data_IF_707779642109
#
_entry.id   IF_707779642109
#
_cell.length_a   1.000
_cell.length_b   1.000
_cell.length_c   1.000
_cell.angle_alpha   90.00
_cell.angle_beta   90.00
_cell.angle_gamma   90.00
#
_symmetry.space_group_name_H-M   'P 1'
#
loop_
_entity.id
_entity.type
_entity.pdbx_description
1 polymer ?
2 non-polymer ?
3 non-polymer ?
4 non-polymer ?
5 water ?
#
# COMPACT_ATOMS: atom_id res chain seq x y z
N UNK A 1 7.67 -5.11 13.88
CA UNK A 1 6.94 -3.82 13.52
C UNK A 1 7.86 -2.98 12.69
N UNK A 2 7.31 -1.96 12.02
CA UNK A 2 8.13 -0.97 11.33
C UNK A 2 7.58 0.36 11.73
N UNK A 3 8.41 1.39 11.69
CA UNK A 3 8.07 2.72 12.04
C UNK A 3 8.53 3.77 11.01
N UNK A 4 7.85 4.88 11.01
CA UNK A 4 8.19 6.05 10.22
C UNK A 4 7.76 7.35 10.94
N UNK A 5 8.72 8.27 11.09
CA UNK A 5 8.50 9.60 11.68
C UNK A 5 8.54 10.72 10.68
N UNK A 6 7.50 11.51 10.60
CA UNK A 6 7.44 12.61 9.71
C UNK A 6 8.38 13.75 10.17
N UNK A 7 8.53 13.83 11.47
CA UNK A 7 9.34 14.92 12.03
C UNK A 7 10.79 14.64 11.66
N UNK A 8 11.35 15.54 10.86
CA UNK A 8 12.73 15.34 10.36
C UNK A 8 12.86 14.45 9.15
N UNK A 9 11.74 14.03 8.61
CA UNK A 9 11.78 13.13 7.44
C UNK A 9 12.35 13.81 6.20
N UNK A 10 13.04 12.99 5.43
CA UNK A 10 13.55 13.37 4.15
C UNK A 10 13.50 12.18 3.20
N UNK A 11 13.90 12.39 1.94
CA UNK A 11 13.78 11.22 1.04
C UNK A 11 14.52 9.99 1.52
N UNK A 12 15.69 10.22 2.14
CA UNK A 12 16.49 9.11 2.66
C UNK A 12 15.72 8.31 3.75
N UNK A 13 15.16 9.03 4.71
CA UNK A 13 14.51 8.35 5.81
C UNK A 13 13.20 7.65 5.38
N UNK A 14 12.51 8.28 4.45
CA UNK A 14 11.30 7.62 3.86
C UNK A 14 11.73 6.35 3.10
N UNK A 15 12.81 6.40 2.31
CA UNK A 15 13.26 5.19 1.65
C UNK A 15 13.69 4.10 2.60
N UNK A 16 14.31 4.47 3.73
CA UNK A 16 14.57 3.49 4.81
C UNK A 16 13.29 2.78 5.38
N UNK A 17 12.20 3.54 5.55
CA UNK A 17 10.94 3.02 6.02
C UNK A 17 10.35 2.04 4.94
N UNK A 18 10.41 2.42 3.69
CA UNK A 18 9.83 1.60 2.65
C UNK A 18 10.64 0.33 2.56
N UNK A 19 11.96 0.44 2.73
CA UNK A 19 12.79 -0.78 2.78
C UNK A 19 12.44 -1.70 3.93
N UNK A 20 12.29 -1.12 5.12
CA UNK A 20 11.86 -1.87 6.31
C UNK A 20 10.51 -2.57 6.07
N UNK A 21 9.57 -1.80 5.48
CA UNK A 21 8.22 -2.35 5.20
C UNK A 21 8.34 -3.58 4.27
N UNK A 22 9.08 -3.42 3.15
CA UNK A 22 9.27 -4.56 2.26
C UNK A 22 9.89 -5.77 2.99
N UNK A 23 10.90 -5.47 3.76
CA UNK A 23 11.66 -6.52 4.47
C UNK A 23 10.91 -7.18 5.58
N UNK A 24 9.82 -6.58 6.05
CA UNK A 24 8.97 -7.20 7.07
C UNK A 24 7.93 -8.17 6.51
N UNK A 25 7.82 -8.24 5.17
CA UNK A 25 6.81 -9.10 4.51
C UNK A 25 7.53 -10.43 4.23
N UNK A 26 6.98 -11.51 4.72
CA UNK A 26 7.65 -12.81 4.54
C UNK A 26 7.48 -13.40 3.18
N UNK A 27 8.52 -14.15 2.74
CA UNK A 27 8.48 -14.85 1.48
C UNK A 27 9.33 -16.11 1.61
N UNK A 28 8.97 -17.15 0.88
CA UNK A 28 9.79 -18.38 0.82
C UNK A 28 10.53 -18.53 -0.52
N UNK A 29 10.11 -17.81 -1.55
CA UNK A 29 10.84 -17.82 -2.79
C UNK A 29 10.72 -16.48 -3.48
N UNK A 30 11.52 -16.32 -4.52
CA UNK A 30 11.43 -15.24 -5.47
C UNK A 30 11.12 -15.79 -6.82
N UNK A 31 10.42 -15.00 -7.62
CA UNK A 31 10.03 -15.32 -8.96
C UNK A 31 10.58 -14.21 -9.80
N UNK A 32 11.45 -14.58 -10.76
CA UNK A 32 12.22 -13.64 -11.48
C UNK A 32 12.85 -12.58 -10.56
N UNK A 33 13.45 -13.04 -9.48
CA UNK A 33 14.15 -12.26 -8.49
C UNK A 33 13.27 -11.28 -7.68
N UNK A 34 11.97 -11.50 -7.70
CA UNK A 34 11.03 -10.62 -6.96
C UNK A 34 10.44 -11.47 -5.88
N UNK A 35 10.44 -10.99 -4.58
CA UNK A 35 9.77 -11.72 -3.52
C UNK A 35 8.33 -12.03 -3.81
N UNK A 36 8.02 -13.29 -3.62
CA UNK A 36 6.68 -13.86 -3.73
C UNK A 36 5.99 -13.87 -2.42
N UNK A 37 4.96 -13.05 -2.27
CA UNK A 37 4.26 -13.06 -1.00
C UNK A 37 3.60 -14.42 -0.78
N UNK A 38 3.39 -14.74 0.49
CA UNK A 38 2.88 -16.05 0.86
C UNK A 38 1.41 -16.25 0.52
N UNK A 39 1.03 -17.51 0.20
CA UNK A 39 -0.35 -17.79 -0.09
C UNK A 39 -1.23 -17.50 1.12
N UNK A 40 -0.75 -17.84 2.31
CA UNK A 40 -1.53 -17.75 3.52
C UNK A 40 -0.64 -17.69 4.76
N UNK A 41 -1.13 -17.06 5.83
CA UNK A 41 -0.44 -16.98 7.10
C UNK A 41 -1.53 -17.04 8.19
N UNK A 42 -1.34 -17.92 9.18
CA UNK A 42 -2.38 -18.22 10.18
C UNK A 42 -2.13 -17.39 11.43
N UNK A 43 -3.22 -16.89 12.00
CA UNK A 43 -3.23 -16.24 13.28
C UNK A 43 -2.69 -14.85 13.21
N UNK A 44 -2.07 -14.42 14.30
CA UNK A 44 -1.67 -13.04 14.44
C UNK A 44 -0.50 -12.68 13.55
N UNK A 45 0.31 -13.69 13.16
CA UNK A 45 1.44 -13.50 12.26
C UNK A 45 1.08 -12.94 10.89
N UNK A 46 -0.20 -13.04 10.50
CA UNK A 46 -0.69 -12.42 9.28
C UNK A 46 -0.51 -10.93 9.17
N UNK A 47 -0.40 -10.25 10.30
CA UNK A 47 -0.49 -8.78 10.33
C UNK A 47 0.78 -8.14 10.82
N UNK A 48 1.25 -7.20 10.01
CA UNK A 48 2.36 -6.34 10.31
C UNK A 48 1.82 -5.07 10.92
N UNK A 49 2.45 -4.58 11.99
CA UNK A 49 2.12 -3.28 12.57
C UNK A 49 3.10 -2.21 12.12
N UNK A 50 2.53 -1.14 11.55
CA UNK A 50 3.26 0.04 11.15
C UNK A 50 2.97 1.17 12.09
N UNK A 51 4.02 1.64 12.73
CA UNK A 51 3.89 2.84 13.58
C UNK A 51 4.22 4.12 12.83
N UNK A 52 3.21 4.95 12.63
CA UNK A 52 3.44 6.19 11.95
C UNK A 52 3.28 7.38 12.89
N UNK A 53 4.18 8.36 12.76
CA UNK A 53 4.17 9.59 13.61
C UNK A 53 4.11 10.84 12.76
N UNK A 54 3.20 11.71 13.12
CA UNK A 54 3.02 12.95 12.43
C UNK A 54 4.14 13.92 12.89
N UNK A 55 4.18 15.09 12.30
CA UNK A 55 5.24 16.18 12.54
C UNK A 55 5.31 16.47 14.05
N UNK A 56 4.14 16.47 14.69
CA UNK A 56 3.99 16.78 16.14
C UNK A 56 4.23 15.61 17.01
N UNK A 57 4.48 14.44 16.42
CA UNK A 57 4.82 13.25 17.22
C UNK A 57 3.65 12.37 17.72
N UNK A 58 2.46 12.72 17.28
CA UNK A 58 1.28 11.88 17.56
C UNK A 58 1.34 10.71 16.61
N UNK A 59 0.70 9.64 16.99
CA UNK A 59 0.90 8.36 16.33
C UNK A 59 -0.36 7.54 16.11
N UNK A 60 -0.37 6.77 15.01
CA UNK A 60 -1.31 5.71 14.81
C UNK A 60 -0.52 4.43 14.53
N UNK A 61 -1.12 3.28 14.82
CA UNK A 61 -0.57 2.02 14.42
C UNK A 61 -1.48 1.44 13.34
N UNK A 62 -0.91 1.11 12.20
CA UNK A 62 -1.66 0.56 11.10
C UNK A 62 -1.39 -0.93 10.93
N UNK A 63 -2.43 -1.73 10.84
CA UNK A 63 -2.30 -3.21 10.64
C UNK A 63 -2.38 -3.55 9.17
N UNK A 64 -1.37 -4.27 8.68
CA UNK A 64 -1.22 -4.60 7.28
C UNK A 64 -1.17 -6.15 7.10
N UNK A 65 -2.01 -6.70 6.23
CA UNK A 65 -2.03 -8.12 5.92
C UNK A 65 -0.78 -8.46 5.08
N UNK A 66 0.12 -9.35 5.59
CA UNK A 66 1.42 -9.54 4.96
C UNK A 66 1.40 -10.36 3.63
N UNK A 67 0.25 -10.97 3.32
CA UNK A 67 0.03 -11.72 2.12
C UNK A 67 -0.29 -10.83 0.97
N UNK A 68 -0.85 -9.61 1.21
CA UNK A 68 -1.28 -8.82 0.07
C UNK A 68 -1.04 -7.26 0.23
N UNK A 69 -0.40 -6.91 1.34
CA UNK A 69 -0.06 -5.54 1.74
C UNK A 69 -1.29 -4.66 1.92
N UNK A 70 -2.43 -5.29 2.17
CA UNK A 70 -3.71 -4.56 2.36
C UNK A 70 -3.74 -4.04 3.76
N UNK A 71 -4.15 -2.77 3.86
CA UNK A 71 -4.38 -2.21 5.20
C UNK A 71 -5.69 -2.72 5.70
N UNK A 72 -5.70 -3.20 6.93
CA UNK A 72 -6.89 -3.78 7.56
C UNK A 72 -7.62 -2.76 8.42
N UNK A 73 -6.84 -1.96 9.15
CA UNK A 73 -7.39 -1.02 10.14
C UNK A 73 -6.26 -0.38 10.86
N UNK A 74 -6.54 0.39 11.88
CA UNK A 74 -5.48 1.17 12.55
C UNK A 74 -6.01 1.45 13.98
N UNK A 75 -5.07 1.77 14.83
CA UNK A 75 -5.35 2.16 16.21
C UNK A 75 -4.97 3.61 16.40
N UNK A 76 -5.83 4.37 17.01
CA UNK A 76 -5.53 5.80 17.29
C UNK A 76 -5.95 6.10 18.71
N UNK A 77 -4.95 6.31 19.60
CA UNK A 77 -5.05 6.47 20.93
C UNK A 77 -5.86 5.11 21.45
N UNK A 78 -6.96 5.19 22.17
CA UNK A 78 -7.57 4.03 22.45
C UNK A 78 -8.77 3.45 21.72
N UNK A 79 -8.85 3.87 20.45
CA UNK A 79 -9.92 3.42 19.61
C UNK A 79 -9.33 2.70 18.39
N UNK A 80 -9.83 1.53 18.05
CA UNK A 80 -9.47 0.85 16.78
C UNK A 80 -10.50 1.11 15.72
N UNK A 81 -10.06 1.09 14.48
CA UNK A 81 -10.91 1.31 13.33
C UNK A 81 -10.57 0.22 12.28
N UNK A 82 -11.58 -0.41 11.67
CA UNK A 82 -11.36 -1.46 10.64
C UNK A 82 -12.25 -1.23 9.44
N UNK A 83 -11.73 -1.51 8.26
CA UNK A 83 -12.60 -1.52 7.09
C UNK A 83 -13.81 -2.46 7.26
N UNK A 84 -14.89 -2.12 6.57
CA UNK A 84 -16.11 -2.96 6.62
C UNK A 84 -15.98 -4.04 5.53
N UNK A 85 -15.19 -5.08 5.82
CA UNK A 85 -14.91 -6.16 4.87
C UNK A 85 -14.45 -7.37 5.68
N UNK A 86 -14.73 -8.59 5.15
CA UNK A 86 -14.44 -9.75 6.00
C UNK A 86 -12.99 -9.96 6.41
N UNK A 87 -12.02 -9.65 5.57
CA UNK A 87 -10.65 -9.81 5.94
C UNK A 87 -10.26 -8.88 7.11
N UNK A 88 -10.87 -7.69 7.16
CA UNK A 88 -10.56 -6.75 8.24
C UNK A 88 -11.26 -7.15 9.47
N UNK A 89 -12.49 -7.69 9.38
CA UNK A 89 -13.14 -8.15 10.59
C UNK A 89 -12.33 -9.29 11.21
N UNK A 90 -11.83 -10.19 10.39
CA UNK A 90 -10.92 -11.26 10.86
C UNK A 90 -9.70 -10.67 11.51
N UNK A 91 -9.06 -9.71 10.85
CA UNK A 91 -7.91 -9.03 11.48
C UNK A 91 -8.24 -8.54 12.90
N UNK A 92 -9.46 -8.01 13.07
CA UNK A 92 -9.85 -7.43 14.38
C UNK A 92 -9.92 -8.45 15.51
N UNK A 93 -9.89 -9.73 15.13
CA UNK A 93 -9.68 -10.80 16.10
C UNK A 93 -8.30 -10.92 16.67
N UNK A 94 -7.29 -10.36 15.99
CA UNK A 94 -5.92 -10.50 16.40
C UNK A 94 -5.20 -9.21 16.80
N UNK A 95 -5.56 -8.06 16.23
CA UNK A 95 -4.78 -6.85 16.48
C UNK A 95 -5.67 -5.83 17.22
N UNK A 96 -5.04 -5.04 18.04
CA UNK A 96 -5.63 -3.91 18.74
C UNK A 96 -6.75 -4.31 19.67
N UNK A 97 -6.63 -5.51 20.18
CA UNK A 97 -7.65 -6.09 21.09
C UNK A 97 -7.81 -5.26 22.39
N UNK A 98 -6.77 -4.57 22.84
CA UNK A 98 -6.87 -3.78 24.04
C UNK A 98 -7.41 -2.37 23.84
N UNK A 99 -7.86 -2.00 22.64
CA UNK A 99 -8.58 -0.73 22.43
C UNK A 99 -9.82 -0.70 23.29
N UNK A 100 -10.13 0.47 23.82
CA UNK A 100 -11.39 0.62 24.60
C UNK A 100 -12.62 0.41 23.72
N UNK A 101 -12.51 0.66 22.44
CA UNK A 101 -13.63 0.70 21.59
C UNK A 101 -13.18 0.36 20.20
N UNK A 102 -14.00 -0.35 19.44
CA UNK A 102 -13.75 -0.70 18.03
C UNK A 102 -14.79 -0.15 17.09
N UNK A 103 -14.37 0.72 16.15
CA UNK A 103 -15.29 1.27 15.17
C UNK A 103 -15.05 0.57 13.84
N UNK A 104 -16.13 0.12 13.24
CA UNK A 104 -16.09 -0.35 11.86
C UNK A 104 -16.34 0.84 10.95
N UNK A 105 -15.38 1.16 10.09
CA UNK A 105 -15.59 2.22 9.11
C UNK A 105 -16.76 1.92 8.17
N UNK A 106 -17.42 2.97 7.63
CA UNK A 106 -18.62 2.72 6.79
C UNK A 106 -18.23 2.58 5.28
N UNK A 107 -17.14 1.85 5.04
CA UNK A 107 -16.74 1.42 3.70
C UNK A 107 -15.67 0.34 3.82
N UNK A 108 -15.51 -0.40 2.74
CA UNK A 108 -14.35 -1.28 2.54
C UNK A 108 -13.16 -0.47 2.06
N UNK A 109 -12.03 -1.16 1.95
CA UNK A 109 -10.77 -0.52 1.58
C UNK A 109 -10.34 -0.51 0.15
N UNK A 110 -11.18 -0.96 -0.77
CA UNK A 110 -10.74 -0.80 -2.11
C UNK A 110 -10.90 0.60 -2.66
N UNK A 111 -10.16 0.86 -3.71
CA UNK A 111 -10.10 2.23 -4.21
C UNK A 111 -11.45 2.80 -4.63
N UNK A 112 -12.24 1.94 -5.24
CA UNK A 112 -13.54 2.39 -5.79
C UNK A 112 -14.43 2.89 -4.61
N UNK A 113 -14.54 2.09 -3.58
CA UNK A 113 -15.35 2.47 -2.40
C UNK A 113 -14.78 3.67 -1.62
N UNK A 114 -13.45 3.70 -1.49
CA UNK A 114 -12.83 4.81 -0.75
C UNK A 114 -13.06 6.12 -1.46
N UNK A 115 -12.90 6.11 -2.80
CA UNK A 115 -13.11 7.30 -3.62
C UNK A 115 -14.57 7.82 -3.55
N UNK A 116 -15.52 6.90 -3.54
CA UNK A 116 -16.97 7.27 -3.31
C UNK A 116 -17.16 7.99 -1.94
N UNK A 117 -16.59 7.39 -0.89
CA UNK A 117 -16.63 7.97 0.46
C UNK A 117 -15.94 9.31 0.55
N UNK A 118 -14.80 9.43 -0.12
CA UNK A 118 -14.04 10.66 -0.03
C UNK A 118 -14.65 11.80 -0.86
N UNK A 119 -15.45 11.42 -1.86
CA UNK A 119 -16.07 12.40 -2.75
C UNK A 119 -15.19 12.80 -3.91
N UNK A 120 -14.08 12.08 -4.11
CA UNK A 120 -13.17 12.41 -5.19
C UNK A 120 -12.31 11.22 -5.56
N UNK A 121 -11.92 11.17 -6.83
CA UNK A 121 -11.06 10.10 -7.24
C UNK A 121 -9.64 10.43 -6.84
N UNK A 122 -8.81 9.42 -6.81
CA UNK A 122 -7.51 9.76 -6.30
C UNK A 122 -6.61 10.49 -7.28
N UNK A 123 -6.98 10.57 -8.57
CA UNK A 123 -6.35 11.51 -9.51
C UNK A 123 -6.30 12.95 -9.04
N UNK A 124 -7.23 13.33 -8.19
CA UNK A 124 -7.37 14.70 -7.71
C UNK A 124 -6.90 14.91 -6.28
N UNK A 125 -6.39 13.84 -5.62
CA UNK A 125 -5.96 13.96 -4.22
C UNK A 125 -4.44 14.04 -4.21
N UNK A 126 -3.86 15.16 -3.78
CA UNK A 126 -2.40 15.21 -3.68
C UNK A 126 -1.84 14.25 -2.66
N UNK A 127 -0.68 13.66 -3.00
CA UNK A 127 0.05 12.79 -2.11
C UNK A 127 1.48 13.29 -1.95
N UNK A 128 2.18 12.74 -0.97
CA UNK A 128 3.44 13.24 -0.54
C UNK A 128 3.63 12.99 0.90
N UNK A 129 4.77 13.45 1.45
CA UNK A 129 4.99 13.33 2.87
C UNK A 129 4.17 14.34 3.64
N UNK A 130 4.02 15.57 3.14
CA UNK A 130 3.07 16.47 3.91
C UNK A 130 1.64 15.91 3.95
N UNK A 131 1.20 15.32 2.87
CA UNK A 131 -0.13 14.71 2.81
C UNK A 131 -0.23 13.55 3.83
N UNK A 132 0.85 12.80 3.99
CA UNK A 132 0.86 11.70 4.98
C UNK A 132 0.80 12.24 6.38
N UNK A 133 1.49 13.36 6.65
CA UNK A 133 1.28 14.03 7.94
C UNK A 133 -0.17 14.37 8.18
N UNK A 134 -0.80 14.95 7.17
CA UNK A 134 -2.20 15.34 7.27
C UNK A 134 -3.05 14.13 7.50
N UNK A 135 -2.74 13.03 6.81
CA UNK A 135 -3.60 11.84 6.94
C UNK A 135 -3.56 11.25 8.37
N UNK A 136 -2.37 11.19 8.94
CA UNK A 136 -2.19 10.67 10.26
C UNK A 136 -3.02 11.53 11.23
N UNK A 137 -2.87 12.85 11.07
CA UNK A 137 -3.61 13.80 11.89
C UNK A 137 -5.11 13.57 11.79
N UNK A 138 -5.62 13.42 10.57
CA UNK A 138 -7.04 13.16 10.36
C UNK A 138 -7.48 11.87 11.07
N UNK A 139 -6.67 10.82 10.94
CA UNK A 139 -7.10 9.52 11.49
C UNK A 139 -7.10 9.49 13.01
N UNK A 140 -6.48 10.50 13.67
CA UNK A 140 -6.40 10.51 15.12
C UNK A 140 -7.75 10.64 15.78
N UNK A 141 -8.63 11.33 15.09
CA UNK A 141 -10.02 11.51 15.59
C UNK A 141 -11.06 11.25 14.50
N UNK A 142 -12.00 10.42 14.83
CA UNK A 142 -12.88 9.90 13.83
C UNK A 142 -13.65 10.97 13.04
N UNK A 143 -13.62 10.81 11.75
CA UNK A 143 -14.41 11.53 10.82
C UNK A 143 -14.46 10.70 9.58
N UNK A 144 -15.55 10.01 9.30
CA UNK A 144 -15.43 8.99 8.25
C UNK A 144 -15.19 9.52 6.83
N UNK A 145 -15.79 10.65 6.45
CA UNK A 145 -15.49 11.26 5.13
C UNK A 145 -14.06 11.74 5.05
N UNK A 146 -13.56 12.40 6.08
CA UNK A 146 -12.14 12.84 6.09
C UNK A 146 -11.20 11.60 6.06
N UNK A 147 -11.54 10.60 6.86
CA UNK A 147 -10.73 9.40 6.95
C UNK A 147 -10.59 8.69 5.57
N UNK A 148 -11.64 8.61 4.78
CA UNK A 148 -11.52 8.00 3.42
C UNK A 148 -10.37 8.64 2.62
N UNK A 149 -10.32 9.95 2.54
CA UNK A 149 -9.28 10.63 1.84
C UNK A 149 -7.93 10.36 2.49
N UNK A 150 -7.88 10.41 3.82
CA UNK A 150 -6.62 10.16 4.53
C UNK A 150 -6.15 8.74 4.15
N UNK A 151 -7.07 7.79 4.09
CA UNK A 151 -6.74 6.42 3.86
C UNK A 151 -6.27 6.22 2.42
N UNK A 152 -6.79 6.99 1.45
CA UNK A 152 -6.27 6.92 0.08
C UNK A 152 -4.85 7.43 0.06
N UNK A 153 -4.53 8.49 0.84
CA UNK A 153 -3.15 8.93 0.94
C UNK A 153 -2.27 7.87 1.61
N UNK A 154 -2.73 7.35 2.73
CA UNK A 154 -1.93 6.40 3.50
C UNK A 154 -1.59 5.12 2.72
N UNK A 155 -2.61 4.59 2.02
CA UNK A 155 -2.38 3.35 1.23
C UNK A 155 -1.33 3.61 0.14
N UNK A 156 -1.40 4.77 -0.57
CA UNK A 156 -0.47 5.04 -1.64
C UNK A 156 0.91 5.28 -1.17
N UNK A 157 1.06 5.97 -0.03
CA UNK A 157 2.37 6.36 0.43
C UNK A 157 3.04 5.26 1.25
N UNK A 158 2.37 4.15 1.55
CA UNK A 158 2.99 3.04 2.30
C UNK A 158 2.95 1.80 1.37
N UNK A 159 1.82 1.13 1.35
CA UNK A 159 1.67 -0.13 0.55
C UNK A 159 2.08 0.00 -0.89
N UNK A 160 1.59 1.02 -1.60
CA UNK A 160 1.88 1.11 -3.05
C UNK A 160 3.35 1.41 -3.33
N UNK A 161 3.94 2.24 -2.46
CA UNK A 161 5.42 2.48 -2.52
C UNK A 161 6.22 1.23 -2.25
N UNK A 162 5.74 0.41 -1.30
CA UNK A 162 6.41 -0.86 -1.00
C UNK A 162 6.36 -1.74 -2.27
N UNK A 163 5.22 -1.71 -2.99
CA UNK A 163 5.09 -2.56 -4.17
C UNK A 163 5.84 -2.18 -5.37
N UNK A 164 6.08 -0.89 -5.58
CA UNK A 164 6.69 -0.37 -6.79
C UNK A 164 7.73 0.64 -6.48
N UNK A 165 8.97 0.39 -6.90
CA UNK A 165 10.06 1.41 -6.74
C UNK A 165 9.68 2.75 -7.37
N UNK A 166 9.02 2.76 -8.51
CA UNK A 166 8.62 4.05 -9.15
C UNK A 166 7.73 4.88 -8.19
N UNK A 167 6.82 4.20 -7.50
CA UNK A 167 5.92 4.92 -6.59
C UNK A 167 6.66 5.46 -5.34
N UNK A 168 7.62 4.65 -4.79
CA UNK A 168 8.50 5.15 -3.78
C UNK A 168 9.24 6.42 -4.22
N UNK A 169 9.82 6.40 -5.41
CA UNK A 169 10.51 7.56 -5.92
C UNK A 169 9.58 8.76 -6.14
N UNK A 170 8.35 8.52 -6.58
CA UNK A 170 7.39 9.61 -6.72
C UNK A 170 7.11 10.28 -5.35
N UNK A 171 6.98 9.48 -4.31
CA UNK A 171 6.74 10.04 -2.94
C UNK A 171 7.99 10.82 -2.48
N UNK A 172 9.15 10.25 -2.76
CA UNK A 172 10.41 10.99 -2.45
C UNK A 172 10.48 12.34 -3.07
N UNK A 173 9.99 12.47 -4.28
CA UNK A 173 9.96 13.72 -4.98
C UNK A 173 8.97 14.72 -4.31
N UNK A 174 8.02 14.16 -3.55
CA UNK A 174 7.01 14.91 -2.85
C UNK A 174 7.30 14.92 -1.40
N UNK A 175 8.57 14.99 -1.01
CA UNK A 175 8.92 15.01 0.41
C UNK A 175 8.45 16.28 1.07
N UNK A 176 8.46 17.40 0.34
CA UNK A 176 8.13 18.70 0.93
C UNK A 176 7.08 19.51 0.17
N UNK A 177 6.46 18.93 -0.83
CA UNK A 177 5.43 19.51 -1.67
C UNK A 177 4.58 18.39 -2.20
N UNK A 178 3.30 18.36 -1.81
CA UNK A 178 2.39 17.39 -2.39
C UNK A 178 2.08 17.65 -3.81
N UNK A 179 1.72 16.56 -4.51
CA UNK A 179 1.27 16.64 -5.89
C UNK A 179 0.43 15.43 -6.17
N UNK A 180 -0.63 15.62 -6.97
CA UNK A 180 -1.48 14.48 -7.37
C UNK A 180 -0.62 13.39 -8.08
N UNK A 181 -1.03 12.14 -7.90
CA UNK A 181 -0.24 11.05 -8.47
C UNK A 181 -0.11 11.19 -9.98
N UNK A 182 1.07 10.86 -10.52
CA UNK A 182 1.21 10.75 -11.96
C UNK A 182 0.24 9.68 -12.51
N UNK A 183 -0.11 9.82 -13.79
CA UNK A 183 -0.99 8.81 -14.44
C UNK A 183 -0.34 7.38 -14.37
N UNK A 184 0.99 7.32 -14.48
CA UNK A 184 1.71 6.06 -14.38
C UNK A 184 1.58 5.46 -12.98
N UNK A 185 1.59 6.33 -11.98
CA UNK A 185 1.35 5.82 -10.60
C UNK A 185 0.01 5.10 -10.50
N UNK A 186 -1.06 5.77 -10.93
CA UNK A 186 -2.38 5.19 -10.89
C UNK A 186 -2.41 3.87 -11.67
N UNK A 187 -1.74 3.89 -12.82
CA UNK A 187 -1.71 2.70 -13.72
C UNK A 187 -1.10 1.47 -12.95
N UNK A 188 0.03 1.72 -12.30
CA UNK A 188 0.75 0.65 -11.58
C UNK A 188 -0.11 0.12 -10.46
N UNK A 189 -0.69 1.05 -9.66
CA UNK A 189 -1.54 0.60 -8.56
C UNK A 189 -2.62 -0.34 -9.02
N UNK A 190 -3.24 0.07 -10.11
CA UNK A 190 -4.34 -0.65 -10.70
C UNK A 190 -3.91 -1.98 -11.34
N UNK A 191 -2.64 -2.08 -11.71
CA UNK A 191 -2.10 -3.28 -12.38
C UNK A 191 -1.32 -4.27 -11.52
N UNK A 192 -1.19 -4.03 -10.22
CA UNK A 192 -0.37 -4.88 -9.38
C UNK A 192 -0.82 -6.35 -9.39
N UNK A 193 -2.11 -6.61 -9.25
CA UNK A 193 -2.56 -7.97 -9.20
C UNK A 193 -2.31 -8.64 -10.57
N UNK A 194 -2.71 -7.97 -11.63
CA UNK A 194 -2.48 -8.42 -13.03
C UNK A 194 -1.02 -8.69 -13.31
N UNK A 195 -0.14 -7.76 -12.99
CA UNK A 195 1.29 -8.00 -13.15
C UNK A 195 1.86 -9.16 -12.35
N UNK A 196 1.44 -9.26 -11.08
CA UNK A 196 1.88 -10.31 -10.16
C UNK A 196 1.52 -11.63 -10.82
N UNK A 197 0.29 -11.70 -11.34
CA UNK A 197 -0.22 -12.93 -11.94
C UNK A 197 0.60 -13.29 -13.20
N UNK A 198 0.80 -12.34 -14.10
CA UNK A 198 1.48 -12.60 -15.38
C UNK A 198 2.95 -13.00 -15.16
N UNK A 199 3.59 -12.40 -14.19
CA UNK A 199 4.98 -12.74 -13.82
C UNK A 199 5.06 -14.17 -13.29
N UNK A 200 4.12 -14.58 -12.46
CA UNK A 200 4.09 -15.96 -12.06
C UNK A 200 3.74 -16.94 -13.24
N UNK A 201 2.89 -16.52 -14.16
CA UNK A 201 2.53 -17.44 -15.29
C UNK A 201 3.64 -17.51 -16.29
N UNK A 202 4.48 -16.49 -16.33
CA UNK A 202 5.62 -16.49 -17.24
C UNK A 202 6.62 -17.58 -16.88
N UNK A 203 6.71 -17.98 -15.61
CA UNK A 203 7.47 -19.19 -15.27
C UNK A 203 6.65 -20.40 -15.84
N UNK A 204 7.22 -21.10 -16.78
CA UNK A 204 6.46 -22.12 -17.51
C UNK A 204 6.08 -21.66 -18.90
N UNK A 205 6.34 -20.40 -19.22
CA UNK A 205 6.00 -19.86 -20.50
C UNK A 205 7.18 -19.03 -21.04
N UNK A 206 8.40 -19.41 -20.68
CA UNK A 206 9.62 -18.85 -21.20
C UNK A 206 9.73 -17.36 -20.91
N UNK A 207 9.17 -16.94 -19.79
CA UNK A 207 9.25 -15.47 -19.47
C UNK A 207 8.18 -14.63 -20.14
N UNK A 208 7.25 -15.25 -20.92
CA UNK A 208 6.29 -14.53 -21.72
C UNK A 208 4.98 -14.47 -20.92
N UNK A 209 4.42 -13.28 -20.77
CA UNK A 209 3.08 -13.17 -20.24
C UNK A 209 2.00 -13.92 -21.09
N UNK A 210 1.18 -14.72 -20.44
CA UNK A 210 -0.01 -15.28 -21.14
C UNK A 210 -0.97 -14.18 -21.67
N UNK A 211 -1.17 -13.10 -20.91
CA UNK A 211 -1.95 -11.96 -21.33
C UNK A 211 -1.17 -10.66 -21.08
N UNK A 212 -0.98 -9.81 -22.12
CA UNK A 212 -0.18 -8.61 -21.87
C UNK A 212 -0.88 -7.64 -20.98
N UNK A 213 -0.08 -6.84 -20.29
CA UNK A 213 -0.59 -5.87 -19.30
C UNK A 213 -0.38 -4.52 -19.93
N UNK A 214 -1.47 -3.73 -20.02
CA UNK A 214 -1.39 -2.38 -20.53
C UNK A 214 -1.13 -1.40 -19.36
N UNK A 215 -0.08 -0.60 -19.49
CA UNK A 215 0.26 0.48 -18.58
C UNK A 215 0.49 1.89 -19.21
N UNK A 216 0.43 2.92 -18.37
CA UNK A 216 0.89 4.27 -18.75
C UNK A 216 2.31 4.46 -18.28
N UNK A 217 3.21 4.97 -19.13
CA UNK A 217 4.63 5.13 -18.67
C UNK A 217 4.94 6.51 -18.04
N UNK A 218 6.17 6.60 -17.50
CA UNK A 218 6.78 7.82 -16.87
C UNK A 218 6.60 9.12 -17.64
N UNK A 219 6.56 9.01 -18.97
CA UNK A 219 6.27 10.13 -19.88
C UNK A 219 4.75 10.29 -20.20
N UNK A 220 3.87 9.50 -19.58
CA UNK A 220 2.44 9.61 -19.84
C UNK A 220 1.93 8.88 -21.07
N UNK A 221 2.78 8.04 -21.69
CA UNK A 221 2.41 7.26 -22.88
C UNK A 221 2.05 5.84 -22.57
N UNK A 222 1.04 5.28 -23.27
CA UNK A 222 0.42 3.95 -22.99
C UNK A 222 1.13 2.72 -23.60
N UNK A 223 2.15 2.20 -22.85
CA UNK A 223 2.93 0.97 -23.18
C UNK A 223 2.23 -0.38 -22.88
N UNK A 224 2.79 -1.45 -23.46
CA UNK A 224 2.19 -2.77 -23.35
C UNK A 224 3.26 -3.72 -22.88
N UNK A 225 3.01 -4.44 -21.79
CA UNK A 225 4.09 -5.25 -21.09
C UNK A 225 3.78 -6.71 -21.43
N UNK A 226 4.73 -7.35 -22.11
CA UNK A 226 4.50 -8.68 -22.69
C UNK A 226 5.36 -9.77 -22.12
N UNK A 227 6.44 -9.41 -21.43
CA UNK A 227 7.40 -10.39 -20.97
C UNK A 227 8.23 -9.86 -19.83
N UNK A 228 8.93 -10.75 -19.16
CA UNK A 228 9.76 -10.43 -17.96
C UNK A 228 10.99 -9.53 -18.20
N UNK A 229 11.35 -9.26 -19.45
CA UNK A 229 12.47 -8.38 -19.72
C UNK A 229 12.10 -6.92 -19.58
N UNK A 230 10.84 -6.63 -19.37
CA UNK A 230 10.42 -5.24 -19.35
C UNK A 230 10.93 -4.59 -18.03
N UNK A 231 11.23 -3.30 -18.09
CA UNK A 231 11.75 -2.56 -16.92
C UNK A 231 10.76 -2.64 -15.72
N UNK A 232 9.47 -2.74 -16.00
CA UNK A 232 8.45 -2.86 -14.91
C UNK A 232 8.76 -4.06 -14.05
N UNK A 233 9.25 -5.13 -14.72
CA UNK A 233 9.60 -6.38 -14.03
C UNK A 233 11.02 -6.43 -13.48
N UNK A 234 11.97 -5.88 -14.21
CA UNK A 234 13.40 -5.98 -13.82
C UNK A 234 13.78 -4.95 -12.78
N UNK A 235 13.03 -3.87 -12.72
CA UNK A 235 13.50 -2.71 -11.94
C UNK A 235 12.44 -2.25 -10.92
N UNK A 236 11.19 -2.30 -11.29
CA UNK A 236 10.14 -1.52 -10.65
C UNK A 236 9.40 -2.32 -9.58
N UNK A 237 8.66 -3.36 -9.98
CA UNK A 237 7.87 -4.11 -9.06
C UNK A 237 8.72 -4.81 -8.02
N UNK A 238 8.33 -4.74 -6.73
CA UNK A 238 9.17 -5.26 -5.60
C UNK A 238 8.59 -6.40 -4.84
N UNK A 239 7.31 -6.66 -5.02
CA UNK A 239 6.55 -7.68 -4.31
C UNK A 239 5.50 -8.25 -5.31
N UNK A 240 5.31 -9.58 -5.25
CA UNK A 240 4.27 -10.26 -5.98
C UNK A 240 3.17 -10.83 -5.11
N UNK A 241 1.96 -10.47 -5.44
CA UNK A 241 0.74 -11.06 -4.91
C UNK A 241 0.68 -12.47 -5.42
N UNK A 242 0.63 -13.40 -4.51
CA UNK A 242 0.59 -14.86 -4.88
C UNK A 242 -0.65 -15.15 -5.75
N UNK A 243 -0.47 -15.92 -6.86
CA UNK A 243 -1.64 -16.29 -7.67
C UNK A 243 -2.69 -17.04 -6.91
N UNK A 244 -2.33 -17.69 -5.81
CA UNK A 244 -3.34 -18.34 -4.96
C UNK A 244 -4.39 -17.37 -4.35
N UNK A 245 -4.03 -16.10 -4.28
CA UNK A 245 -4.92 -15.04 -3.82
C UNK A 245 -5.48 -14.17 -4.97
N UNK A 246 -5.34 -14.63 -6.22
CA UNK A 246 -5.89 -13.94 -7.38
C UNK A 246 -7.02 -14.82 -8.01
X LIG B 1 -7.28 -2.62 2.12
X LIG B 1 -6.43 -2.18 1.12
X LIG B 1 -5.32 -1.59 1.43
X LIG B 1 -6.74 -2.39 -0.21
X LIG B 1 -7.91 -3.05 -0.53
X LIG B 1 -8.14 -3.22 -1.77
X LIG B 1 -8.76 -3.50 0.50
X LIG B 1 -8.42 -3.28 1.88
X LIG C 1 9.74 -8.33 -24.59
X LIG C 1 9.54 -8.17 -26.11
X LIG C 1 10.35 -7.00 -26.73
X LIG C 1 10.43 -5.75 -25.86
X LIG C 1 10.75 -6.16 -24.41
X LIG C 1 10.82 -5.00 -23.39
X LIG C 1 9.21 -10.52 -26.85
X LIG C 1 9.94 -11.76 -27.30
X LIG C 1 10.00 -9.47 -26.61
X LIG C 1 9.84 -6.51 -27.99
X LIG C 1 11.43 -4.91 -26.46
X LIG C 1 9.74 -7.06 -23.97
X LIG C 1 9.61 -4.23 -23.36
X LIG C 1 7.99 -10.51 -26.74
X LIG D 1 -3.92 -3.34 -5.44
X LIG D 1 -5.19 -2.92 -4.81
X LIG D 1 -3.09 -2.05 -5.48
X LIG D 1 -1.74 -2.17 -6.05
#
# INVERSE_FOLDING_TARGET
DVSFRLSGADPSSYGMFIKDLRNALPHTEKVYNIPLLLPSVSGAGRYLLMHLFNYDGNTITVAVDVTNVYIMGYLALTTSYFFNEPAADLASQYVFRSARRKITLPYSGNYERLQIAAGKPREKIPIGLPALDTAISTLLHYDSTAAAGALLVLIQTTAEAARFKYIEQQIQERAYRDEVPSSATISLENSWSGLSKQIQLAQGNNGVFRTPTVLVDSKGNRVQITNVTSNVVTSNIQLLLNTKNI
URA N1 C2 O2 N3 C4 O4 C5 C6
NAG C1 C2 C3 C4 C5 C6 C7 C8 N2 O3 O4 O5 O6 O7
EDO C1 O1 C2 O2
#
